data_IF_738015982656
#
_entry.id   IF_738015982656
#
_cell.length_a   1.000
_cell.length_b   1.000
_cell.length_c   1.000
_cell.angle_alpha   90.00
_cell.angle_beta   90.00
_cell.angle_gamma   90.00
#
_symmetry.space_group_name_H-M   'P 1'
#
loop_
_entity.id
_entity.type
_entity.pdbx_description
1 polymer ?
#
# COMPACT_ATOMS: atom_id res chain seq x y z
N UNK A 1 10.84 2.90 -0.15
CA UNK A 1 10.16 3.00 1.12
C UNK A 1 8.93 4.01 1.31
N UNK A 2 9.23 5.36 1.12
CA UNK A 2 8.19 6.30 1.40
C UNK A 2 6.72 5.92 0.86
N UNK A 3 6.54 5.06 0.68
CA UNK A 3 4.78 4.60 -0.10
C UNK A 3 4.11 4.18 1.12
N UNK A 4 3.05 5.13 0.69
CA UNK A 4 1.82 5.71 1.95
C UNK A 4 1.03 4.10 2.08
N UNK A 5 0.96 3.47 1.37
CA UNK A 5 0.04 2.42 1.85
C UNK A 5 0.71 0.90 1.73
N UNK A 6 2.25 1.33 1.67
CA UNK A 6 2.94 -0.14 2.28
C UNK A 6 3.25 -0.13 4.09
N UNK A 7 2.55 -0.76 4.53
CA UNK A 7 2.38 -0.60 5.98
C UNK A 7 3.37 -2.42 6.54
N UNK A 8 3.68 -2.92 5.98
CA UNK A 8 4.23 -3.96 6.26
C UNK A 8 5.57 -4.39 5.37
N UNK A 9 6.68 -4.52 6.31
CA UNK A 9 8.01 -4.60 5.59
C UNK A 9 8.84 -6.08 6.47
N UNK A 10 9.25 -7.26 5.80
CA UNK A 10 10.01 -8.04 6.16
C UNK A 10 11.15 -8.06 5.21
N UNK A 11 12.63 -8.22 6.26
CA UNK A 11 13.46 -8.19 5.66
C UNK A 11 14.52 -9.37 5.99
N UNK A 12 15.50 -9.92 5.17
CA UNK A 12 16.18 -10.51 5.29
C UNK A 12 17.70 -10.70 4.67
N UNK A 13 18.83 -11.19 5.41
CA UNK A 13 20.18 -11.45 4.74
C UNK A 13 20.63 -12.63 4.29
N UNK A 14 21.48 -12.88 3.30
CA UNK A 14 21.94 -14.00 3.10
C UNK A 14 23.34 -13.70 2.76
N UNK A 15 24.39 -14.14 2.92
CA UNK A 15 25.98 -14.45 2.52
C UNK A 15 26.05 -15.15 1.65
N UNK A 16 26.71 -14.50 0.39
CA UNK A 16 26.68 -15.41 -0.83
C UNK A 16 28.12 -15.22 -0.95
N UNK A 17 28.94 -16.77 -0.84
CA UNK A 17 30.38 -16.60 -1.15
C UNK A 17 30.19 -16.63 -2.76
N UNK A 18 31.28 -15.64 -3.35
CA UNK A 18 31.64 -15.07 -4.56
C UNK A 18 33.17 -15.39 -4.51
N UNK A 19 33.87 -15.79 -5.29
CA UNK A 19 35.50 -16.42 -5.01
C UNK A 19 36.30 -15.76 -3.97
N UNK A 20 35.47 -16.90 -3.28
CA UNK A 20 36.50 -16.99 -1.62
C UNK A 20 36.21 -15.89 -0.96
N UNK A 21 35.71 -14.59 -1.45
CA UNK A 21 35.35 -13.14 -0.17
C UNK A 21 33.60 -13.79 0.45
N UNK A 22 33.60 -12.48 0.94
CA UNK A 22 31.83 -13.34 1.49
C UNK A 22 31.33 -12.00 1.27
N UNK A 23 30.39 -12.07 0.35
CA UNK A 23 29.31 -11.00 -0.53
C UNK A 23 28.00 -11.35 0.86
N UNK A 24 26.94 -10.43 1.10
CA UNK A 24 25.91 -10.12 1.47
C UNK A 24 25.06 -9.39 0.78
N UNK A 25 23.78 -10.47 0.41
CA UNK A 25 23.01 -10.03 -0.08
C UNK A 25 21.58 -9.64 0.89
N UNK A 26 21.31 -8.31 1.04
CA UNK A 26 20.09 -7.97 1.62
C UNK A 26 18.56 -7.92 0.77
N UNK A 27 17.75 -7.97 1.65
CA UNK A 27 16.40 -7.89 0.61
C UNK A 27 15.36 -7.83 1.90
N UNK A 28 14.34 -6.83 1.33
CA UNK A 28 13.36 -6.73 1.91
C UNK A 28 12.17 -6.43 0.89
N UNK A 29 10.72 -6.87 1.33
CA UNK A 29 9.83 -6.93 1.22
C UNK A 29 9.20 -6.07 1.48
N UNK A 30 8.38 -4.74 0.78
CA UNK A 30 7.36 -4.31 1.36
C UNK A 30 5.75 -4.56 1.13
N UNK A 31 4.68 -4.63 1.41
CA UNK A 31 3.32 -4.54 1.41
C UNK A 31 2.12 -3.94 2.16
N UNK A 32 1.02 -3.38 1.32
CA UNK A 32 0.99 -3.49 -0.43
C UNK A 32 1.96 -3.02 -1.17
N UNK A 33 2.14 -3.67 -1.92
CA UNK A 33 3.24 -3.17 -2.87
C UNK A 33 3.16 -1.66 -3.45
N UNK A 34 4.33 -0.82 -3.70
CA UNK A 34 4.15 0.15 -4.04
C UNK A 34 4.91 0.89 -5.77
N UNK A 35 5.25 1.82 -5.76
CA UNK A 35 5.42 1.83 -7.25
C UNK A 35 5.06 2.00 -8.30
N UNK A 36 4.10 2.09 -7.95
CA UNK A 36 2.77 1.89 -9.31
C UNK A 36 2.96 2.94 -10.50
N UNK A 37 3.41 2.23 -11.52
CA UNK A 37 3.97 3.48 -12.69
C UNK A 37 2.69 5.00 -12.53
N UNK A 38 1.71 4.72 -12.83
CA UNK A 38 0.63 6.16 -12.74
C UNK A 38 0.98 6.56 -11.50
N UNK A 39 1.44 6.24 -10.42
CA UNK A 39 1.73 7.51 -9.31
C UNK A 39 3.20 7.40 -8.34
N UNK A 40 4.23 6.52 -9.61
CA UNK A 40 5.39 6.76 -8.65
C UNK A 40 6.22 7.93 -8.70
N UNK A 41 5.06 9.31 -9.04
CA UNK A 41 5.97 10.51 -8.30
C UNK A 41 5.08 10.89 -7.09
N UNK A 42 4.71 10.38 -6.79
CA UNK A 42 3.51 10.61 -5.60
C UNK A 42 3.46 9.62 -4.77
N UNK A 43 4.51 9.19 -4.18
CA UNK A 43 4.38 8.12 -3.35
C UNK A 43 3.65 8.17 -2.17
N UNK A 44 2.73 9.66 -1.45
CA UNK A 44 1.76 9.75 -1.10
C UNK A 44 0.97 11.08 -1.24
N UNK A 45 0.12 11.23 -0.46
CA UNK A 45 -1.07 12.29 -0.76
C UNK A 45 -0.08 13.66 -0.12
N UNK A 46 0.29 14.83 -0.78
CA UNK A 46 0.68 16.06 0.04
C UNK A 46 -0.04 16.64 0.62
N UNK A 47 0.06 16.84 2.01
CA UNK A 47 -0.70 17.73 3.16
C UNK A 47 -0.22 17.80 3.92
N UNK A 48 -1.48 17.83 5.19
CA UNK A 48 -0.65 18.37 6.37
C UNK A 48 -0.86 17.03 6.91
N UNK A 49 0.52 16.43 7.57
CA UNK A 49 0.74 15.19 8.36
C UNK A 49 -0.87 14.60 8.97
N UNK A 50 -1.08 13.24 8.67
CA UNK A 50 -2.48 12.64 9.45
C UNK A 50 -3.63 13.44 9.12
N UNK A 51 -3.91 14.23 8.03
CA UNK A 51 -5.16 15.30 7.41
C UNK A 51 -6.18 13.82 7.34
N UNK A 52 -5.54 13.01 6.81
CA UNK A 52 -6.48 11.62 6.47
C UNK A 52 -6.41 10.57 7.17
N UNK A 53 -6.22 10.82 8.68
CA UNK A 53 -6.36 9.43 9.72
C UNK A 53 -6.58 10.65 10.93
N UNK A 54 -6.80 11.49 11.24
CA UNK A 54 -7.19 12.62 12.23
C UNK A 54 -7.29 11.71 13.87
N UNK A 55 -8.33 10.36 13.67
CA UNK A 55 -8.11 9.76 14.65
C UNK A 55 -7.15 8.76 14.82
N UNK A 56 -6.46 8.62 13.91
CA UNK A 56 -5.65 7.52 14.07
C UNK A 56 -3.66 7.82 13.75
N UNK A 57 -3.37 8.84 14.17
CA UNK A 57 -2.31 9.38 14.23
C UNK A 57 -1.06 9.13 14.90
N UNK A 58 0.21 8.28 14.84
CA UNK A 58 0.91 8.82 15.62
C UNK A 58 2.57 8.68 15.40
N UNK A 59 3.22 9.85 15.79
CA UNK A 59 4.14 10.66 15.18
C UNK A 59 4.34 10.98 13.64
N UNK A 60 2.94 11.37 13.31
CA UNK A 60 2.52 11.97 11.96
C UNK A 60 2.42 10.94 11.20
N UNK A 61 2.61 9.65 11.50
CA UNK A 61 2.25 8.39 10.48
C UNK A 61 0.59 7.84 10.82
N UNK A 62 -0.30 7.47 9.52
CA UNK A 62 -1.34 6.94 10.11
C UNK A 62 -1.42 5.33 10.58
N UNK A 63 -1.93 5.28 11.57
CA UNK A 63 -2.06 3.81 12.40
C UNK A 63 -3.25 3.20 11.45
N UNK A 64 -4.07 3.55 11.13
CA UNK A 64 -5.33 2.72 10.23
C UNK A 64 -4.99 1.95 8.58
N UNK A 65 -4.48 1.21 8.47
CA UNK A 65 -4.07 0.80 7.31
C UNK A 65 -5.74 -0.02 6.59
N UNK A 66 -5.94 0.10 5.78
CA UNK A 66 -7.03 -0.72 5.03
C UNK A 66 -6.16 -2.54 4.72
N UNK A 67 -6.65 -3.24 5.54
CA UNK A 67 -6.13 -4.88 4.97
C UNK A 67 -6.47 -5.23 3.73
N UNK A 68 -7.55 -4.90 3.06
CA UNK A 68 -7.82 -4.86 1.71
C UNK A 68 -7.34 -4.37 1.15
N UNK A 69 -7.54 -5.23 -0.32
CA UNK A 69 -6.58 -4.05 -1.68
C UNK A 69 -7.14 -3.94 -2.96
N UNK A 70 -7.19 -2.79 -3.58
CA UNK A 70 -8.00 -2.92 -5.25
C UNK A 70 -6.79 -3.43 -5.87
N UNK A 71 -7.70 -4.37 -7.09
CA UNK A 71 -6.71 -4.81 -8.18
C UNK A 71 -7.04 -4.29 -8.86
N UNK A 72 -8.02 -3.08 -9.02
CA UNK A 72 -7.78 -2.21 -10.50
C UNK A 72 -7.72 -1.02 -10.33
N UNK A 73 -6.85 -0.11 -10.43
CA UNK A 73 -6.67 1.34 -10.33
C UNK A 73 -7.66 2.25 -10.20
N UNK A 74 -9.01 2.23 -11.15
CA UNK A 74 -10.37 3.10 -11.35
C UNK A 74 -11.31 2.21 -11.01
N UNK A 75 -10.98 1.63 -9.33
CA UNK A 75 -12.56 1.02 -8.59
C UNK A 75 -12.87 2.51 -7.98
N UNK A 76 -12.67 3.21 -7.51
CA UNK A 76 -13.51 4.50 -7.19
C UNK A 76 -14.47 4.92 -8.60
N UNK A 77 -13.79 4.73 -9.69
CA UNK A 77 -15.23 4.55 -10.80
C UNK A 77 -15.64 3.72 -10.94
N UNK A 78 -15.92 2.31 -11.39
CA UNK A 78 -16.54 1.35 -10.88
C UNK A 78 -17.62 0.87 -10.36
N UNK A 79 -16.83 1.57 -8.68
CA UNK A 79 -17.85 1.16 -7.25
C UNK A 79 -18.97 2.49 -7.89
N UNK A 80 -18.73 3.32 -8.35
CA UNK A 80 -19.51 4.72 -8.74
C UNK A 80 -20.81 4.40 -9.21
N UNK A 81 -20.22 3.43 -10.38
CA UNK A 81 -21.54 3.37 -11.44
C UNK A 81 -21.80 2.35 -11.29
N UNK A 82 -21.57 1.23 -11.13
CA UNK A 82 -21.58 -0.54 -10.71
C UNK A 82 -22.23 -0.57 -9.14
N UNK A 83 -21.68 -0.38 -8.41
CA UNK A 83 -21.82 -0.14 -6.49
C UNK A 83 -21.27 -1.73 -6.31
N UNK A 84 -21.05 -1.61 -5.04
CA UNK A 84 -19.94 -3.05 -3.99
C UNK A 84 -20.75 -3.80 -4.41
N UNK A 85 -22.28 -3.94 -4.64
CA UNK A 85 -22.93 -5.83 -4.75
C UNK A 85 -22.89 -6.14 -6.03
N UNK A 86 -22.29 -4.65 -7.08
CA UNK A 86 -22.08 -6.12 -8.82
C UNK A 86 -21.02 -6.87 -8.44
N UNK A 87 -20.80 -8.05 -9.19
CA UNK A 87 -19.84 -8.69 -9.36
C UNK A 87 -18.67 -8.82 -9.56
N UNK A 88 -18.27 -7.26 -10.24
CA UNK A 88 -17.07 -7.09 -10.24
C UNK A 88 -15.95 -6.38 -9.79
N UNK A 89 -17.10 -4.93 -8.84
CA UNK A 89 -16.21 -4.26 -8.05
C UNK A 89 -16.25 -5.12 -6.48
N UNK A 90 -17.18 -6.26 -6.15
CA UNK A 90 -17.04 -6.95 -5.14
C UNK A 90 -15.85 -7.80 -4.85
N UNK A 91 -15.59 -8.36 -6.48
CA UNK A 91 -14.13 -8.92 -6.61
C UNK A 91 -12.93 -8.36 -6.38
N UNK A 92 -12.81 -7.60 -7.08
CA UNK A 92 -11.48 -6.70 -7.47
C UNK A 92 -11.28 -4.85 -6.91
N UNK A 93 -12.28 -4.33 -6.12
CA UNK A 93 -12.22 -3.40 -5.52
C UNK A 93 -12.73 -3.47 -4.24
N UNK A 94 -12.28 -4.11 -3.23
CA UNK A 94 -12.38 -4.54 -1.92
C UNK A 94 -12.02 -3.73 -0.65
N UNK A 95 -10.88 -2.67 -1.59
CA UNK A 95 -10.88 -1.75 -0.43
C UNK A 95 -11.15 -0.48 -0.58
N UNK A 96 -11.64 -0.33 -2.30
CA UNK A 96 -13.15 0.47 -2.07
C UNK A 96 -13.83 0.46 -1.58
N UNK A 97 -14.43 -0.77 -1.21
CA UNK A 97 -16.01 -0.98 -0.49
C UNK A 97 -15.64 -1.68 0.36
N UNK A 98 -14.85 -1.66 0.98
CA UNK A 98 -15.17 -2.48 2.92
C UNK A 98 -13.89 -1.50 3.59
N UNK A 99 -13.06 -0.47 3.15
CA UNK A 99 -12.63 0.26 3.83
C UNK A 99 -12.98 1.78 3.65
N UNK A 100 -13.91 2.42 4.33
CA UNK A 100 -14.24 3.31 4.83
C UNK A 100 -13.16 4.65 5.41
N UNK A 101 -12.76 3.91 6.15
CA UNK A 101 -11.57 5.17 7.13
C UNK A 101 -10.34 5.03 6.85
N UNK A 102 -9.94 3.77 6.59
CA UNK A 102 -8.41 3.49 6.50
C UNK A 102 -7.99 4.01 5.40
N UNK A 103 -6.45 4.07 5.57
CA UNK A 103 -5.59 4.50 4.50
C UNK A 103 -5.48 3.27 3.23
N UNK A 104 -5.49 3.67 1.67
CA UNK A 104 -5.64 2.19 0.91
C UNK A 104 -5.16 3.52 -0.78
#
# INVERSE_FOLDING_TARGET
IVWATSYLIGCAIAPCRHKGSPRYFYVCHYCHEGNYPETKHEPYKTGVPCEACPNNCEDKLCTNPCIYYDEYTDCGLEVRFLGCNHSTPRMFCQATCLCDTEIK
#
